data_IF_875418039276
#
_entry.id   IF_875418039276
#
_cell.length_a   1.000
_cell.length_b   1.000
_cell.length_c   1.000
_cell.angle_alpha   90.00
_cell.angle_beta   90.00
_cell.angle_gamma   90.00
#
_symmetry.space_group_name_H-M   'P 1'
#
loop_
_entity.id
_entity.type
_entity.pdbx_description
1 polymer ?
#
# COMPACT_ATOMS: atom_id res chain seq x y z
N UNK A 1 9.09 6.08 48.69
CA UNK A 1 9.63 6.39 47.45
C UNK A 1 9.00 7.17 46.34
N UNK A 2 8.95 8.25 46.33
CA UNK A 2 7.91 9.48 45.17
C UNK A 2 8.62 9.18 43.57
N UNK A 3 7.95 8.39 43.19
CA UNK A 3 7.40 8.64 41.78
C UNK A 3 7.28 9.74 40.59
N UNK A 4 8.52 10.30 40.55
CA UNK A 4 8.17 11.47 39.67
C UNK A 4 7.59 11.68 38.56
N UNK A 5 6.47 11.42 38.35
CA UNK A 5 5.15 11.32 37.17
C UNK A 5 6.09 12.60 36.75
N UNK A 6 6.21 12.30 35.07
CA UNK A 6 7.09 13.37 34.51
C UNK A 6 6.08 14.45 34.08
N UNK A 7 5.70 14.99 34.78
CA UNK A 7 3.99 15.74 34.28
C UNK A 7 4.73 16.43 32.50
N UNK A 8 3.32 16.24 31.64
CA UNK A 8 3.31 16.09 29.99
C UNK A 8 3.52 17.80 30.40
N UNK A 9 4.79 18.57 29.95
CA UNK A 9 4.56 20.02 29.41
C UNK A 9 4.26 20.22 28.52
N UNK A 10 2.73 21.24 28.55
CA UNK A 10 2.16 22.38 27.42
C UNK A 10 2.81 23.32 27.08
N UNK A 11 2.90 23.32 25.73
CA UNK A 11 3.19 25.11 25.42
C UNK A 11 1.82 25.63 24.95
N UNK A 12 2.04 26.50 25.79
CA UNK A 12 1.34 27.89 25.24
C UNK A 12 1.48 29.37 24.84
N UNK A 13 0.90 29.95 24.33
CA UNK A 13 1.00 31.30 23.65
C UNK A 13 0.19 32.26 24.28
N UNK A 14 0.60 33.01 24.97
CA UNK A 14 -0.40 33.54 26.14
C UNK A 14 -0.07 35.26 25.54
N UNK A 15 -1.18 35.89 24.95
CA UNK A 15 -1.44 37.57 24.51
C UNK A 15 -2.18 37.94 25.70
N UNK A 16 -1.17 39.25 25.96
CA UNK A 16 -1.94 40.49 26.53
C UNK A 16 -2.03 40.95 25.94
N UNK A 17 -2.49 42.49 26.44
CA UNK A 17 -3.09 43.94 25.63
C UNK A 17 -1.67 44.41 24.98
N UNK A 18 -0.44 44.26 25.67
CA UNK A 18 0.90 44.87 24.99
C UNK A 18 1.96 43.94 24.67
N UNK A 19 1.81 42.63 25.14
CA UNK A 19 2.33 41.75 24.42
C UNK A 19 2.16 40.19 24.69
N UNK A 20 3.08 38.95 23.85
CA UNK A 20 3.29 37.93 23.60
C UNK A 20 3.85 37.28 24.45
N UNK A 21 3.85 35.93 25.26
CA UNK A 21 4.43 35.09 25.48
C UNK A 21 4.38 33.61 25.39
N UNK A 22 5.31 32.99 24.90
CA UNK A 22 5.26 31.48 25.17
C UNK A 22 5.64 30.87 26.10
N UNK A 23 5.26 30.13 26.97
CA UNK A 23 5.40 29.46 28.08
C UNK A 23 5.41 27.92 27.95
N UNK A 24 6.21 26.90 28.36
CA UNK A 24 6.16 25.77 28.88
C UNK A 24 5.28 25.40 30.03
N UNK A 25 4.75 24.73 30.49
CA UNK A 25 4.13 24.52 31.92
C UNK A 25 3.53 23.13 31.66
N UNK A 26 3.91 22.54 33.15
CA UNK A 26 3.42 21.29 33.46
C UNK A 26 1.41 21.07 33.25
N UNK A 27 1.08 20.22 32.11
CA UNK A 27 -0.57 20.02 31.69
C UNK A 27 -1.43 19.76 33.03
N UNK A 28 -0.65 19.65 34.16
CA UNK A 28 -1.40 19.22 35.57
C UNK A 28 -1.45 20.09 36.40
N UNK A 29 -1.07 21.35 36.15
CA UNK A 29 -1.15 22.70 36.73
C UNK A 29 -2.25 23.30 36.68
N UNK A 30 -3.47 23.92 38.13
CA UNK A 30 -4.61 24.55 37.75
C UNK A 30 -4.23 26.09 36.84
N UNK A 31 -5.22 26.52 36.61
CA UNK A 31 -5.13 27.88 35.69
C UNK A 31 -5.07 29.27 36.64
N UNK A 32 -5.43 28.91 37.87
CA UNK A 32 -5.13 29.66 38.91
C UNK A 32 -3.86 29.95 39.52
N UNK A 33 -3.26 29.11 39.43
CA UNK A 33 -1.70 29.04 39.66
C UNK A 33 -0.73 29.70 38.56
N UNK A 34 -1.09 29.88 37.42
CA UNK A 34 -0.39 30.18 35.90
C UNK A 34 -0.81 31.62 35.97
N UNK A 35 -2.00 32.13 36.89
CA UNK A 35 -2.43 33.71 36.31
C UNK A 35 -1.07 34.65 37.29
N UNK A 36 -0.86 34.30 38.48
CA UNK A 36 0.71 35.38 39.04
C UNK A 36 1.45 35.48 38.20
N UNK A 37 1.96 34.32 37.88
CA UNK A 37 3.22 33.92 36.97
C UNK A 37 3.05 34.71 35.74
N UNK A 38 2.23 34.68 35.22
CA UNK A 38 1.58 35.25 33.51
C UNK A 38 1.59 37.07 33.67
N UNK A 39 0.50 37.06 35.11
CA UNK A 39 0.99 39.02 35.34
C UNK A 39 2.47 39.26 35.66
N UNK A 40 3.10 39.15 36.27
CA UNK A 40 4.67 39.30 35.99
C UNK A 40 5.42 39.37 35.08
N UNK A 41 4.98 38.49 34.04
CA UNK A 41 4.98 38.76 32.70
C UNK A 41 4.73 40.27 31.98
N UNK A 42 3.81 40.61 32.04
CA UNK A 42 2.80 41.98 31.30
C UNK A 42 3.35 43.04 32.61
N UNK A 43 3.76 43.12 33.34
CA UNK A 43 4.61 43.97 34.26
C UNK A 43 3.85 44.34 35.42
N UNK A 44 4.17 45.03 36.62
CA UNK A 44 3.85 45.40 37.81
C UNK A 44 2.55 46.13 38.08
N UNK A 45 2.53 47.19 37.32
CA UNK A 45 1.39 47.77 37.06
C UNK A 45 -0.18 46.75 36.53
N UNK A 46 -0.21 45.74 36.28
CA UNK A 46 -0.90 44.89 35.91
C UNK A 46 -1.67 44.25 37.03
N UNK A 47 -0.48 43.79 37.62
CA UNK A 47 -1.33 43.37 39.15
C UNK A 47 -1.70 44.13 40.17
N UNK A 48 -1.22 45.65 40.11
CA UNK A 48 -2.20 46.56 41.07
C UNK A 48 -3.53 47.25 40.12
N UNK A 49 -3.61 47.11 38.87
CA UNK A 49 -4.72 46.91 38.39
C UNK A 49 -5.94 46.54 38.35
N UNK A 50 -5.69 44.85 38.62
CA UNK A 50 -6.36 44.04 39.03
C UNK A 50 -7.95 44.18 39.94
N UNK A 51 -7.51 45.47 40.82
CA UNK A 51 -8.48 45.82 41.70
C UNK A 51 -9.46 46.55 41.02
N UNK A 52 -9.15 47.42 40.15
CA UNK A 52 -9.92 47.99 39.87
C UNK A 52 -11.34 47.62 38.28
N UNK A 53 -10.47 46.35 38.37
CA UNK A 53 -11.40 45.38 36.60
C UNK A 53 -11.44 43.98 37.02
N UNK A 54 -12.22 43.51 38.91
CA UNK A 54 -12.24 42.39 38.96
C UNK A 54 -11.65 41.45 38.57
N UNK A 55 -10.18 41.49 38.31
CA UNK A 55 -9.37 40.45 38.25
C UNK A 55 -9.23 40.31 37.04
N UNK A 56 -8.20 39.41 36.46
CA UNK A 56 -7.78 39.00 35.14
C UNK A 56 -8.03 37.38 34.63
N UNK A 57 -8.36 37.28 33.55
CA UNK A 57 -9.10 35.62 33.28
C UNK A 57 -8.15 35.65 31.62
N UNK A 58 -7.85 34.32 31.89
CA UNK A 58 -7.39 33.67 30.53
C UNK A 58 -8.90 33.22 29.99
N UNK A 59 -8.93 32.94 28.64
CA UNK A 59 -9.91 32.41 27.46
C UNK A 59 -9.36 32.32 26.31
N UNK A 60 -9.70 31.12 25.59
CA UNK A 60 -9.62 31.16 24.08
C UNK A 60 -10.78 31.96 23.57
N UNK A 61 -10.16 32.30 22.39
CA UNK A 61 -10.86 33.08 21.29
C UNK A 61 -12.08 32.43 20.92
N UNK A 62 -12.94 33.22 21.86
CA UNK A 62 -14.58 32.41 21.04
C UNK A 62 -15.59 31.40 22.68
N UNK A 63 -14.75 31.30 23.19
CA UNK A 63 -14.96 30.41 24.12
C UNK A 63 -15.16 31.28 25.73
N UNK A 64 -15.50 30.81 26.54
CA UNK A 64 -16.02 31.21 27.57
C UNK A 64 -14.49 31.70 28.28
N UNK A 65 -13.98 32.39 29.87
CA UNK A 65 -13.12 32.62 30.24
C UNK A 65 -13.04 30.93 31.06
N UNK A 66 -11.60 30.76 31.34
CA UNK A 66 -10.95 29.26 31.92
C UNK A 66 -11.68 29.13 32.92
N UNK A 67 -12.19 28.02 33.54
CA UNK A 67 -12.30 27.89 35.13
C UNK A 67 -10.82 27.67 35.79
N UNK A 68 -10.88 28.59 36.89
CA UNK A 68 -9.62 28.92 37.34
C UNK A 68 -8.72 27.52 38.35
N UNK A 69 -10.17 26.72 38.71
CA UNK A 69 -9.64 25.44 39.14
C UNK A 69 -9.62 24.76 38.59
N UNK A 70 -9.58 24.71 37.18
CA UNK A 70 -9.71 23.26 35.93
C UNK A 70 -7.87 23.57 35.97
N UNK A 71 -7.85 22.28 35.07
CA UNK A 71 -5.97 21.95 35.07
C UNK A 71 -5.74 22.07 33.68
N UNK A 72 -4.62 22.64 33.22
CA UNK A 72 -4.54 22.69 31.80
C UNK A 72 -4.89 21.45 31.10
N UNK A 73 -4.87 20.15 31.26
CA UNK A 73 -5.42 19.04 30.50
C UNK A 73 -7.42 18.79 31.08
N UNK A 74 -7.68 19.34 31.96
CA UNK A 74 -8.79 19.57 32.47
C UNK A 74 -9.77 20.30 31.32
N UNK A 75 -9.20 21.80 31.28
CA UNK A 75 -9.62 22.80 30.31
C UNK A 75 -9.46 22.31 29.01
N UNK A 76 -9.10 21.30 28.76
CA UNK A 76 -8.91 20.56 26.93
C UNK A 76 -7.89 21.51 26.53
N UNK A 77 -6.57 22.09 27.21
CA UNK A 77 -5.70 22.88 26.35
C UNK A 77 -4.51 21.66 26.05
N UNK A 78 -4.18 21.55 24.80
CA UNK A 78 -3.16 21.06 24.11
C UNK A 78 -1.36 21.67 23.86
N UNK A 79 -0.49 21.13 23.96
CA UNK A 79 0.39 21.72 22.67
C UNK A 79 0.20 22.69 21.58
N UNK A 80 0.55 23.69 22.13
CA UNK A 80 0.33 25.47 20.76
C UNK A 80 -0.96 26.04 20.69
N UNK A 81 -1.87 25.92 22.17
CA UNK A 81 -2.89 26.94 22.25
C UNK A 81 -2.70 27.78 22.90
N UNK A 82 -3.64 28.91 22.36
CA UNK A 82 -3.66 30.14 22.40
C UNK A 82 -4.73 30.92 23.00
N UNK A 83 -4.16 31.32 24.07
CA UNK A 83 -5.02 32.06 25.00
C UNK A 83 -4.75 33.61 24.97
N UNK A 84 -5.92 34.45 25.65
CA UNK A 84 -6.03 36.03 25.97
C UNK A 84 -6.13 36.07 26.93
N UNK A 85 -5.16 37.11 27.83
CA UNK A 85 -5.19 37.22 29.32
C UNK A 85 -5.74 38.84 28.80
N UNK A 86 -7.08 38.72 29.87
CA UNK A 86 -7.91 40.16 30.27
C UNK A 86 -8.21 40.50 31.57
N UNK A 87 -8.25 41.60 31.56
CA UNK A 87 -9.28 41.96 32.57
C UNK A 87 -10.60 41.33 32.83
N UNK A 88 -11.54 40.91 33.42
CA UNK A 88 -12.31 40.15 33.67
C UNK A 88 -13.35 40.91 32.88
N UNK A 89 -13.37 42.48 33.36
CA UNK A 89 -14.62 43.48 32.98
C UNK A 89 -14.43 43.51 30.99
N UNK A 90 -13.38 43.05 30.39
CA UNK A 90 -13.24 43.09 29.11
C UNK A 90 -12.77 41.35 28.36
N UNK A 91 -13.68 40.58 29.21
CA UNK A 91 -14.11 39.10 28.86
C UNK A 91 -14.22 39.33 27.42
N UNK A 92 -13.79 38.30 26.30
CA UNK A 92 -14.10 38.27 24.91
C UNK A 92 -15.37 37.70 24.88
N UNK A 93 -16.66 38.20 24.35
CA UNK A 93 -18.10 37.32 24.13
C UNK A 93 -17.70 35.94 23.38
N UNK A 94 -18.43 35.26 24.10
CA UNK A 94 -18.60 33.55 23.56
C UNK A 94 -19.17 33.78 22.31
N UNK A 95 -18.17 32.87 20.70
CA UNK A 95 -18.39 32.95 19.72
C UNK A 95 -20.37 32.51 19.51
N UNK A 96 -21.15 33.53 19.20
CA UNK A 96 -22.54 33.09 19.00
C UNK A 96 -22.43 33.46 16.99
N UNK A 97 -22.22 31.71 16.97
CA UNK A 97 -22.71 31.15 15.90
C UNK A 97 -24.26 31.67 15.60
N UNK A 98 -24.27 33.43 14.42
CA UNK A 98 -25.95 33.97 13.79
C UNK A 98 -26.45 32.69 13.21
N UNK A 99 -25.56 31.97 12.57
CA UNK A 99 -26.65 30.75 11.39
C UNK A 99 -25.98 29.50 11.78
N UNK A 100 -26.70 29.04 12.67
CA UNK A 100 -26.68 27.30 12.84
C UNK A 100 -26.96 26.32 11.78
N UNK A 101 -27.55 27.31 10.47
CA UNK A 101 -28.07 26.31 9.49
C UNK A 101 -25.90 26.52 8.15
N UNK A 102 -25.87 27.49 8.59
CA UNK A 102 -24.69 27.56 7.94
C UNK A 102 -23.16 27.02 8.52
N UNK A 103 -23.42 27.07 10.03
CA UNK A 103 -22.30 26.34 10.77
C UNK A 103 -22.77 24.98 10.53
N UNK A 104 -23.91 24.25 10.24
CA UNK A 104 -23.98 22.47 10.07
C UNK A 104 -23.81 22.88 9.13
N UNK A 105 -23.95 23.15 7.56
CA UNK A 105 -23.65 23.04 6.25
C UNK A 105 -22.15 23.30 6.36
N UNK A 106 -21.16 24.00 6.85
CA UNK A 106 -20.16 23.95 6.74
C UNK A 106 -19.43 22.91 7.67
N UNK A 107 -19.84 22.48 8.81
CA UNK A 107 -18.98 21.77 9.47
C UNK A 107 -19.54 20.24 9.20
N UNK A 108 -20.73 19.85 7.89
CA UNK A 108 -21.06 18.85 7.44
C UNK A 108 -20.25 18.63 6.09
N UNK A 109 -19.55 20.04 5.38
CA UNK A 109 -18.86 20.46 4.05
C UNK A 109 -17.81 19.48 4.54
N UNK A 110 -17.09 20.27 5.90
CA UNK A 110 -15.69 19.61 6.18
C UNK A 110 -15.42 18.46 6.85
N UNK A 111 -16.57 17.93 7.58
CA UNK A 111 -16.61 16.53 8.31
C UNK A 111 -17.18 15.05 7.49
N UNK A 112 -18.62 15.57 6.83
CA UNK A 112 -18.69 14.58 5.88
C UNK A 112 -18.15 14.67 4.41
N UNK A 113 -17.63 13.74 3.73
CA UNK A 113 -16.85 13.58 2.62
C UNK A 113 -17.74 14.32 1.30
N UNK A 114 -18.00 15.28 1.07
CA UNK A 114 -19.22 15.71 0.49
C UNK A 114 -18.86 15.50 -1.39
N UNK A 115 -19.92 15.40 -2.07
CA UNK A 115 -19.88 14.87 -3.53
C UNK A 115 -18.91 16.42 -4.23
N UNK A 116 -17.77 15.79 -4.90
CA UNK A 116 -16.97 16.50 -5.29
C UNK A 116 -16.34 16.60 -6.86
N UNK A 117 -15.80 17.84 -7.32
CA UNK A 117 -15.81 17.61 -9.14
C UNK A 117 -14.54 16.26 -8.83
N UNK A 118 -13.82 16.41 -7.92
CA UNK A 118 -12.85 14.86 -7.83
C UNK A 118 -13.00 13.65 -7.58
N UNK A 119 -14.34 13.87 -6.65
CA UNK A 119 -15.37 13.04 -6.62
C UNK A 119 -15.83 12.69 -8.12
N UNK A 120 -16.64 12.84 -8.65
CA UNK A 120 -17.09 13.07 -10.24
C UNK A 120 -16.24 12.34 -11.24
N UNK A 121 -15.53 12.75 -10.99
CA UNK A 121 -14.38 12.12 -12.01
C UNK A 121 -13.55 11.03 -11.70
N UNK A 122 -13.35 10.89 -10.44
CA UNK A 122 -12.96 9.42 -10.24
C UNK A 122 -13.95 8.48 -10.16
N UNK A 123 -15.07 8.92 -9.81
CA UNK A 123 -16.60 7.69 -10.64
C UNK A 123 -16.72 7.49 -12.07
N UNK A 124 -16.28 8.62 -12.97
CA UNK A 124 -16.23 8.41 -14.08
C UNK A 124 -15.51 7.81 -14.74
N UNK A 125 -14.13 7.84 -14.12
CA UNK A 125 -12.80 7.07 -14.81
C UNK A 125 -13.01 5.58 -14.38
N UNK A 126 -13.64 5.45 -12.77
CA UNK A 126 -14.01 4.20 -12.54
C UNK A 126 -14.88 3.52 -12.99
N UNK A 127 -16.00 4.30 -13.64
CA UNK A 127 -17.34 3.74 -14.60
C UNK A 127 -16.59 2.83 -15.76
N UNK A 128 -15.59 3.69 -16.51
CA UNK A 128 -15.02 3.76 -18.02
C UNK A 128 -14.00 2.45 -17.97
N UNK A 129 -12.72 2.63 -16.35
CA UNK A 129 -12.59 1.64 -15.96
C UNK A 129 -13.06 0.20 -16.22
N UNK A 130 -14.24 -0.04 -15.38
CA UNK A 130 -15.42 -1.16 -14.75
C UNK A 130 -16.00 -1.30 -16.10
N UNK A 131 -16.04 -0.29 -17.32
CA UNK A 131 -16.86 -0.69 -18.87
C UNK A 131 -15.77 -1.83 -19.69
N UNK A 132 -14.51 -1.00 -19.16
CA UNK A 132 -13.24 -1.30 -20.35
C UNK A 132 -12.95 -2.91 -19.71
N UNK A 133 -12.96 -3.41 -18.52
CA UNK A 133 -13.00 -4.55 -17.88
C UNK A 133 -14.28 -5.54 -17.86
N UNK A 134 -15.04 -5.05 -18.28
CA UNK A 134 -16.09 -5.37 -18.43
C UNK A 134 -16.28 -5.80 -19.87
N UNK A 135 -15.82 -5.28 -20.78
CA UNK A 135 -15.85 -5.47 -22.53
C UNK A 135 -14.46 -6.50 -22.96
N UNK A 136 -13.41 -6.61 -21.96
CA UNK A 136 -12.40 -7.34 -21.57
C UNK A 136 -12.99 -9.20 -21.44
N UNK A 137 -13.29 -9.21 -20.45
CA UNK A 137 -14.10 -10.57 -20.01
C UNK A 137 -14.93 -11.22 -20.92
N UNK A 138 -15.99 -9.74 -21.24
CA UNK A 138 -16.93 -10.88 -22.63
C UNK A 138 -16.46 -11.06 -24.03
N UNK A 139 -15.11 -10.42 -23.83
CA UNK A 139 -14.83 -11.15 -25.38
C UNK A 139 -13.62 -12.38 -24.63
N UNK A 140 -13.18 -12.47 -23.72
CA UNK A 140 -12.16 -13.63 -23.13
C UNK A 140 -12.89 -14.79 -22.64
N UNK A 141 -14.37 -14.32 -22.85
CA UNK A 141 -15.29 -15.69 -22.10
C UNK A 141 -15.40 -16.75 -23.12
N UNK A 142 -15.44 -18.39 -22.55
CA UNK A 142 -16.37 -19.06 -23.35
C UNK A 142 -17.36 -19.15 -24.12
N UNK A 143 -18.09 -17.93 -23.25
CA UNK A 143 -19.47 -17.62 -24.28
C UNK A 143 -19.39 -16.87 -25.02
N UNK A 144 -17.97 -16.43 -25.33
CA UNK A 144 -17.74 -15.02 -26.84
C UNK A 144 -18.32 -16.34 -27.86
N UNK A 145 -19.25 -15.94 -28.73
CA UNK A 145 -19.51 -16.56 -29.97
C UNK A 145 -18.76 -15.91 -31.24
N UNK A 146 -17.56 -16.21 -32.25
CA UNK A 146 -16.82 -15.97 -33.01
C UNK A 146 -15.84 -16.87 -33.17
N UNK A 147 -14.96 -16.11 -34.13
CA UNK A 147 -13.81 -17.08 -34.63
C UNK A 147 -12.33 -16.14 -33.57
N UNK A 148 -12.11 -17.03 -33.07
CA UNK A 148 -10.64 -16.66 -32.14
C UNK A 148 -10.11 -15.40 -32.88
N UNK A 149 -9.64 -15.14 -34.53
CA UNK A 149 -9.30 -14.02 -34.78
C UNK A 149 -9.97 -12.91 -34.40
N UNK A 150 -11.28 -12.92 -34.62
CA UNK A 150 -11.85 -11.85 -34.53
C UNK A 150 -11.60 -11.49 -33.16
N UNK A 151 -12.28 -12.27 -32.26
CA UNK A 151 -11.85 -11.71 -30.89
C UNK A 151 -10.60 -11.29 -30.08
N UNK A 152 -9.51 -12.15 -30.46
CA UNK A 152 -8.06 -11.15 -30.74
C UNK A 152 -8.06 -9.70 -31.22
N UNK A 153 -8.94 -9.33 -32.76
CA UNK A 153 -9.17 -7.97 -33.14
C UNK A 153 -9.57 -7.37 -32.49
N UNK A 154 -10.89 -7.57 -31.62
CA UNK A 154 -11.57 -6.72 -31.02
C UNK A 154 -11.01 -6.32 -29.65
N UNK A 155 -9.74 -7.34 -29.02
CA UNK A 155 -8.92 -7.01 -27.50
C UNK A 155 -8.12 -6.28 -28.32
N UNK A 156 -7.32 -6.39 -29.26
CA UNK A 156 -6.21 -5.70 -30.15
C UNK A 156 -6.90 -3.92 -30.49
N UNK A 157 -7.99 -4.08 -30.92
CA UNK A 157 -8.86 -2.73 -30.76
C UNK A 157 -8.73 -1.92 -29.74
N UNK A 158 -9.42 -2.90 -28.52
CA UNK A 158 -9.40 -1.85 -27.32
C UNK A 158 -8.36 -1.71 -26.81
N UNK A 159 -7.49 -2.27 -27.10
CA UNK A 159 -5.85 -1.92 -25.92
C UNK A 159 -5.78 -0.79 -26.84
N UNK A 160 -5.90 -0.54 -28.21
CA UNK A 160 -5.19 0.52 -29.41
C UNK A 160 -6.10 2.07 -29.19
N UNK A 161 -7.49 1.66 -28.44
CA UNK A 161 -8.56 2.78 -28.65
C UNK A 161 -7.77 3.36 -26.70
N UNK A 162 -7.76 2.49 -26.30
CA UNK A 162 -7.57 2.55 -24.43
C UNK A 162 -6.12 3.70 -24.30
N UNK A 163 -5.33 3.00 -25.00
CA UNK A 163 -3.59 3.63 -25.61
C UNK A 163 -4.10 4.95 -25.98
N UNK A 164 -4.82 5.57 -27.19
CA UNK A 164 -4.98 6.87 -28.04
C UNK A 164 -5.48 7.46 -26.74
N UNK A 165 -6.49 6.99 -25.42
CA UNK A 165 -7.73 7.46 -24.65
C UNK A 165 -6.80 8.30 -23.54
N UNK A 166 -5.83 6.86 -22.88
CA UNK A 166 -4.35 7.25 -22.30
C UNK A 166 -3.64 8.72 -22.71
N UNK A 167 -2.81 8.56 -23.77
CA UNK A 167 -2.38 9.61 -24.67
C UNK A 167 -2.58 10.77 -24.49
N UNK A 168 -4.25 10.94 -25.14
CA UNK A 168 -4.95 12.23 -25.26
C UNK A 168 -5.53 12.86 -23.82
N UNK A 169 -5.74 12.27 -22.62
CA UNK A 169 -5.89 12.41 -21.25
C UNK A 169 -4.45 13.53 -20.85
N UNK A 170 -3.85 12.18 -21.42
CA UNK A 170 -2.18 13.16 -20.43
C UNK A 170 -1.93 14.08 -21.27
N UNK A 171 -1.75 14.23 -22.78
CA UNK A 171 -1.00 15.24 -23.49
C UNK A 171 -2.16 16.68 -23.95
N UNK A 172 -3.39 15.69 -24.21
CA UNK A 172 -4.59 16.82 -24.30
C UNK A 172 -5.58 17.73 -23.57
N UNK A 173 -5.47 16.83 -22.36
CA UNK A 173 -6.50 17.42 -21.67
C UNK A 173 -5.21 17.61 -19.62
N UNK A 174 -4.69 17.04 -20.17
CA UNK A 174 -3.31 16.83 -18.77
C UNK A 174 -4.39 16.28 -17.33
N UNK A 175 -4.86 15.49 -17.48
CA UNK A 175 -5.30 14.74 -16.19
C UNK A 175 -4.94 13.57 -16.45
N UNK A 176 -3.95 13.35 -15.35
CA UNK A 176 -3.37 12.65 -14.63
C UNK A 176 -3.76 11.09 -14.13
N UNK A 177 -5.16 11.23 -13.86
CA UNK A 177 -5.84 10.41 -13.25
C UNK A 177 -6.40 8.86 -14.36
N UNK A 178 -7.06 9.84 -15.62
CA UNK A 178 -7.71 9.08 -16.23
C UNK A 178 -6.50 8.69 -17.45
N UNK A 179 -5.56 8.92 -17.66
CA UNK A 179 -4.39 9.11 -18.16
C UNK A 179 -3.89 7.56 -17.74
N UNK A 180 -3.71 7.28 -16.72
CA UNK A 180 -3.43 6.06 -15.57
C UNK A 180 -3.83 4.90 -15.66
N UNK A 181 -5.62 5.30 -15.53
CA UNK A 181 -6.61 4.45 -15.19
C UNK A 181 -6.49 3.54 -16.28
N UNK A 182 -6.61 4.40 -17.44
CA UNK A 182 -6.58 3.69 -19.20
C UNK A 182 -5.31 3.15 -19.75
N UNK A 183 -4.22 3.96 -18.71
CA UNK A 183 -2.91 3.02 -19.79
C UNK A 183 -2.72 1.96 -18.50
N UNK A 184 -3.18 1.64 -17.41
CA UNK A 184 -3.11 0.32 -16.96
C UNK A 184 -3.80 -0.85 -18.02
N UNK A 185 -4.82 -0.04 -18.68
CA UNK A 185 -5.78 -1.07 -19.28
C UNK A 185 -5.04 -1.73 -20.66
N UNK A 186 -4.05 -0.74 -21.15
CA UNK A 186 -3.31 -1.54 -22.28
C UNK A 186 -2.76 -2.52 -22.16
N UNK A 187 -2.44 -2.61 -21.09
CA UNK A 187 -1.47 -4.14 -21.05
C UNK A 187 -2.28 -5.35 -20.67
N UNK A 188 -3.25 -5.28 -20.04
CA UNK A 188 -4.41 -6.36 -20.28
C UNK A 188 -5.09 -7.04 -21.28
N UNK A 189 -5.88 -6.04 -22.16
CA UNK A 189 -6.33 -5.97 -23.42
C UNK A 189 -5.40 -6.85 -24.63
N UNK A 190 -4.14 -5.81 -24.67
CA UNK A 190 -3.00 -6.40 -25.78
C UNK A 190 -2.61 -7.72 -25.52
N UNK A 191 -2.55 -7.96 -23.87
CA UNK A 191 -2.05 -9.79 -23.67
C UNK A 191 -3.06 -10.45 -23.96
N UNK A 192 -4.45 -10.20 -23.59
CA UNK A 192 -5.63 -10.72 -24.13
C UNK A 192 -5.91 -10.98 -25.59
N UNK A 193 -4.98 -9.95 -27.05
CA UNK A 193 -5.31 -9.80 -27.82
C UNK A 193 -3.93 -11.23 -28.28
N UNK A 194 -2.95 -10.69 -27.67
CA UNK A 194 -1.58 -12.08 -27.76
C UNK A 194 -2.37 -13.27 -27.14
N UNK A 195 -2.67 -13.37 -26.29
CA UNK A 195 -3.12 -15.11 -26.08
C UNK A 195 -3.92 -15.55 -27.22
N UNK A 196 -5.02 -14.87 -27.68
CA UNK A 196 -6.12 -14.92 -28.48
C UNK A 196 -5.64 -15.49 -29.97
N UNK A 197 -4.19 -15.09 -30.58
CA UNK A 197 -3.86 -14.54 -32.26
C UNK A 197 -3.10 -16.22 -32.47
N UNK A 198 -2.41 -16.86 -31.34
CA UNK A 198 -2.02 -18.01 -31.81
C UNK A 198 -2.82 -19.14 -32.04
N UNK A 199 -4.04 -19.37 -32.03
CA UNK A 199 -5.19 -20.11 -32.68
C UNK A 199 -4.61 -21.54 -31.14
N UNK A 200 -5.03 -22.61 -31.81
CA UNK A 200 -4.87 -23.81 -31.16
C UNK A 200 -5.38 -24.32 -30.21
N UNK A 201 -5.89 -25.67 -30.18
CA UNK A 201 -6.63 -26.12 -28.62
C UNK A 201 -5.95 -26.40 -27.71
N UNK A 202 -6.07 -25.64 -26.57
CA UNK A 202 -5.53 -25.54 -25.25
C UNK A 202 -5.45 -27.15 -24.63
N UNK A 203 -6.81 -27.95 -25.23
CA UNK A 203 -6.95 -29.42 -24.59
C UNK A 203 -6.45 -30.18 -25.51
N UNK A 204 -5.96 -30.30 -26.56
CA UNK A 204 -5.04 -30.94 -27.18
C UNK A 204 -3.74 -31.75 -27.30
N UNK A 205 -3.37 -32.72 -27.78
CA UNK A 205 -1.92 -33.45 -27.82
C UNK A 205 -1.03 -32.40 -27.49
N UNK A 206 -0.49 -31.36 -28.26
CA UNK A 206 0.11 -30.16 -28.16
C UNK A 206 -0.09 -28.99 -26.82
N UNK A 207 -0.65 -29.60 -26.11
CA UNK A 207 -1.89 -28.30 -25.13
C UNK A 207 -0.87 -27.34 -24.77
N UNK A 208 0.41 -28.39 -23.93
CA UNK A 208 1.50 -27.57 -23.44
C UNK A 208 2.20 -26.40 -24.17
N UNK A 209 2.52 -26.68 -25.38
CA UNK A 209 2.60 -25.61 -26.60
C UNK A 209 2.25 -24.84 -26.92
N UNK A 210 0.76 -24.97 -26.79
CA UNK A 210 -0.25 -23.76 -27.17
C UNK A 210 -0.20 -22.75 -26.33
N UNK A 211 -0.47 -23.37 -24.89
CA UNK A 211 -0.82 -22.70 -24.01
C UNK A 211 0.96 -21.92 -23.50
N UNK A 212 2.11 -22.30 -23.80
CA UNK A 212 3.55 -21.80 -23.69
C UNK A 212 3.62 -20.63 -24.77
N UNK A 213 3.26 -21.09 -26.59
CA UNK A 213 3.69 -19.75 -27.64
C UNK A 213 2.25 -18.52 -27.11
N UNK A 214 0.86 -19.08 -26.75
CA UNK A 214 -0.08 -18.17 -25.73
C UNK A 214 0.84 -17.15 -24.91
N UNK A 215 1.36 -17.82 -23.72
CA UNK A 215 1.26 -17.28 -22.75
C UNK A 215 2.75 -16.07 -23.37
N UNK A 216 3.40 -16.45 -24.08
CA UNK A 216 4.79 -15.89 -24.72
C UNK A 216 4.26 -14.43 -25.41
N UNK A 217 3.16 -14.89 -26.36
CA UNK A 217 2.33 -13.72 -27.18
C UNK A 217 1.92 -12.96 -26.19
N UNK A 218 1.37 -13.13 -25.03
CA UNK A 218 0.23 -12.49 -24.32
C UNK A 218 1.09 -11.25 -23.80
N UNK A 219 2.00 -12.30 -22.72
CA UNK A 219 2.99 -11.80 -21.94
C UNK A 219 3.87 -10.48 -23.00
N UNK A 220 4.56 -10.86 -24.18
CA UNK A 220 5.32 -9.92 -25.24
C UNK A 220 3.79 -8.80 -25.21
N UNK A 221 2.57 -9.06 -25.66
CA UNK A 221 2.07 -7.87 -26.40
C UNK A 221 1.69 -6.96 -25.04
N UNK A 222 1.72 -7.55 -24.02
CA UNK A 222 1.29 -6.76 -22.68
C UNK A 222 2.43 -6.11 -21.94
N UNK A 223 3.50 -6.52 -22.47
CA UNK A 223 4.53 -5.82 -22.04
C UNK A 223 4.87 -4.57 -22.68
N UNK A 224 5.03 -4.78 -24.16
CA UNK A 224 4.63 -3.80 -25.39
C UNK A 224 3.69 -2.59 -24.97
N UNK A 225 2.45 -2.98 -24.85
CA UNK A 225 1.31 -2.16 -24.13
C UNK A 225 1.45 -1.45 -22.89
N UNK A 226 2.70 -1.92 -22.52
CA UNK A 226 2.71 -1.13 -20.61
C UNK A 226 3.38 -0.05 -20.95
N UNK A 227 4.38 -0.49 -21.92
CA UNK A 227 5.60 0.32 -22.07
C UNK A 227 5.03 1.54 -23.24
N UNK A 228 4.43 1.39 -24.39
CA UNK A 228 3.57 2.19 -25.29
C UNK A 228 3.00 2.79 -24.09
N UNK A 229 1.92 2.83 -23.16
CA UNK A 229 1.33 3.31 -22.38
C UNK A 229 2.11 4.55 -21.58
N UNK A 230 3.31 4.08 -21.19
CA UNK A 230 4.49 4.87 -20.56
C UNK A 230 4.94 6.11 -21.08
N UNK A 231 5.32 5.56 -22.48
CA UNK A 231 5.86 6.66 -23.56
C UNK A 231 4.43 7.62 -24.02
N UNK A 232 3.16 6.79 -24.55
CA UNK A 232 2.18 7.73 -24.45
C UNK A 232 1.92 8.92 -23.42
N UNK A 233 2.27 8.43 -21.96
CA UNK A 233 1.58 9.03 -21.10
C UNK A 233 2.60 10.09 -20.34
N UNK A 234 3.96 9.31 -20.21
CA UNK A 234 4.81 9.53 -18.98
C UNK A 234 4.29 9.79 -17.90
N UNK A 235 3.16 9.64 -17.32
CA UNK A 235 2.58 9.39 -16.35
C UNK A 235 2.40 8.20 -15.26
N UNK A 236 2.23 7.84 -14.28
CA UNK A 236 2.21 6.50 -14.10
C UNK A 236 3.27 5.48 -13.84
N UNK A 237 4.45 5.82 -13.88
CA UNK A 237 6.12 5.33 -14.51
C UNK A 237 5.56 3.97 -13.55
N UNK A 238 5.43 4.26 -12.08
CA UNK A 238 5.84 2.97 -11.39
C UNK A 238 4.95 2.11 -11.87
N UNK A 239 3.40 1.97 -11.91
CA UNK A 239 2.86 1.56 -11.96
C UNK A 239 2.58 0.67 -13.02
N UNK A 240 2.64 1.32 -14.55
CA UNK A 240 2.86 0.84 -15.49
C UNK A 240 4.01 -0.30 -16.08
N UNK A 241 5.39 0.00 -15.35
CA UNK A 241 6.84 -0.54 -15.08
C UNK A 241 6.62 -2.10 -14.33
N UNK A 242 5.35 -2.02 -13.42
CA UNK A 242 4.68 -2.98 -12.74
C UNK A 242 4.36 -3.68 -13.86
N UNK A 243 2.76 -3.82 -14.44
CA UNK A 243 2.49 -4.15 -15.56
C UNK A 243 3.48 -4.87 -16.72
N UNK A 244 4.36 -4.03 -16.71
CA UNK A 244 5.13 -4.36 -17.47
C UNK A 244 6.11 -5.82 -17.04
N UNK A 245 6.19 -5.42 -16.25
CA UNK A 245 7.36 -7.10 -15.00
C UNK A 245 6.17 -8.04 -14.99
N UNK A 246 4.83 -7.78 -14.74
CA UNK A 246 4.26 -9.23 -14.54
C UNK A 246 3.70 -9.94 -16.30
N UNK A 247 4.02 -8.91 -17.38
CA UNK A 247 3.45 -9.31 -18.41
C UNK A 247 5.04 -9.87 -18.80
N UNK A 248 5.78 -9.46 -18.76
CA UNK A 248 7.40 -10.25 -18.48
C UNK A 248 7.43 -11.80 -18.17
N UNK A 249 7.07 -11.18 -17.12
CA UNK A 249 7.07 -12.70 -15.99
C UNK A 249 6.21 -14.04 -16.40
N UNK A 250 5.03 -13.38 -17.33
CA UNK A 250 3.82 -14.44 -18.00
C UNK A 250 4.52 -15.10 -19.25
N UNK A 251 5.33 -13.88 -19.97
CA UNK A 251 6.23 -14.61 -20.93
C UNK A 251 6.77 -15.65 -21.08
N UNK A 252 8.06 -15.24 -19.54
CA UNK A 252 8.60 -16.23 -19.66
C UNK A 252 8.64 -17.38 -18.99
N UNK A 253 7.46 -17.63 -18.44
CA UNK A 253 6.48 -18.76 -18.10
C UNK A 253 6.11 -19.25 -19.35
N UNK A 254 5.78 -18.87 -20.35
CA UNK A 254 4.95 -19.30 -21.67
C UNK A 254 6.17 -19.90 -21.98
N UNK A 255 7.42 -19.14 -22.42
CA UNK A 255 8.79 -19.69 -22.73
C UNK A 255 9.58 -21.06 -22.39
N UNK A 256 9.40 -20.69 -20.78
CA UNK A 256 9.39 -22.23 -20.28
C UNK A 256 8.82 -23.44 -20.53
N UNK A 257 7.44 -23.40 -20.70
CA UNK A 257 6.46 -24.04 -20.92
C UNK A 257 6.92 -24.36 -22.29
N UNK A 258 6.70 -23.58 -23.59
CA UNK A 258 6.36 -23.49 -24.55
C UNK A 258 8.00 -24.04 -25.80
N UNK A 259 8.80 -23.53 -24.49
CA UNK A 259 10.14 -24.14 -25.67
C UNK A 259 11.30 -24.83 -24.71
N UNK A 260 11.55 -24.76 -23.43
CA UNK A 260 12.24 -25.67 -22.52
C UNK A 260 11.16 -27.21 -22.30
N UNK A 261 9.75 -27.08 -22.54
CA UNK A 261 9.27 -28.49 -22.34
C UNK A 261 8.61 -28.20 -20.67
N UNK A 262 8.77 -27.72 -19.83
CA UNK A 262 9.06 -27.60 -18.82
C UNK A 262 6.80 -27.43 -18.38
N UNK A 263 6.69 -28.37 -17.17
CA UNK A 263 5.39 -28.40 -16.79
C UNK A 263 5.19 -26.88 -16.26
N UNK A 264 3.41 -26.29 -16.40
CA UNK A 264 3.06 -25.59 -15.89
C UNK A 264 3.48 -25.03 -14.68
N UNK A 265 3.13 -26.28 -13.55
CA UNK A 265 3.55 -25.53 -12.30
C UNK A 265 5.18 -25.68 -11.72
N UNK A 266 5.77 -26.10 -12.50
CA UNK A 266 7.72 -25.59 -12.75
C UNK A 266 8.04 -24.41 -12.90
N UNK A 267 7.16 -23.93 -14.90
CA UNK A 267 7.37 -22.75 -14.69
C UNK A 267 7.26 -21.51 -14.38
N UNK A 268 5.97 -21.69 -13.12
CA UNK A 268 5.10 -20.75 -12.51
C UNK A 268 6.15 -20.98 -10.88
N UNK A 269 6.16 -21.73 -10.40
CA UNK A 269 7.30 -21.98 -9.33
C UNK A 269 8.64 -21.41 -9.54
N UNK A 270 9.28 -21.52 -10.66
CA UNK A 270 10.91 -21.04 -11.12
C UNK A 270 10.86 -18.98 -11.10
N UNK A 271 9.62 -19.01 -11.85
CA UNK A 271 9.53 -17.22 -11.88
C UNK A 271 9.36 -16.50 -10.96
N UNK A 272 7.77 -17.35 -9.98
CA UNK A 272 7.62 -16.90 -8.72
C UNK A 272 8.53 -16.92 -7.95
N UNK A 273 9.48 -17.68 -7.96
CA UNK A 273 10.57 -18.07 -6.99
C UNK A 273 11.83 -17.02 -7.18
N UNK A 274 12.07 -16.84 -8.12
CA UNK A 274 13.29 -15.88 -8.97
C UNK A 274 12.38 -13.72 -8.55
N UNK A 275 11.18 -13.92 -8.58
CA UNK A 275 10.84 -12.77 -8.74
C UNK A 275 10.55 -12.41 -6.84
N UNK A 276 10.04 -13.44 -6.17
CA UNK A 276 10.05 -13.09 -4.83
C UNK A 276 11.52 -13.12 -4.17
N UNK A 277 12.35 -13.71 -4.28
CA UNK A 277 13.44 -13.47 -3.89
C UNK A 277 14.25 -12.42 -4.08
N UNK A 278 13.89 -11.97 -5.43
CA UNK A 278 14.34 -10.63 -5.76
C UNK A 278 14.07 -8.95 -5.09
N UNK A 279 12.96 -9.86 -3.79
CA UNK A 279 11.86 -8.68 -3.33
C UNK A 279 13.06 -8.04 -2.24
N UNK A 280 14.14 -8.82 -2.16
CA UNK A 280 14.72 -8.13 -1.08
C UNK A 280 16.11 -6.52 -1.93
N UNK A 281 15.43 -6.53 -3.19
CA UNK A 281 16.03 -5.25 -3.63
C UNK A 281 15.31 -4.58 -4.14
N UNK A 282 14.01 -4.52 -3.60
CA UNK A 282 13.12 -3.59 -4.19
C UNK A 282 12.97 -2.43 -3.63
N UNK A 283 13.59 -2.45 -2.06
CA UNK A 283 13.86 -0.42 -1.87
C UNK A 283 14.77 -0.25 -2.20
N UNK A 284 16.64 -0.45 -2.61
CA UNK A 284 17.05 -0.24 -3.27
C UNK A 284 16.71 0.69 -4.64
N UNK A 285 16.54 -0.87 -5.29
CA UNK A 285 15.76 -0.75 -6.63
C UNK A 285 14.57 1.21 -6.82
N UNK A 286 13.35 0.87 -6.14
CA UNK A 286 12.56 2.02 -6.14
C UNK A 286 13.19 3.42 -5.59
N UNK A 287 14.71 3.27 -4.28
CA UNK A 287 15.27 4.56 -4.25
C UNK A 287 15.68 5.23 -5.45
N UNK A 288 17.09 4.34 -6.09
CA UNK A 288 17.38 4.74 -7.70
C UNK A 288 16.71 5.09 -8.54
N UNK A 289 15.51 4.39 -8.73
CA UNK A 289 14.05 4.74 -9.79
C UNK A 289 13.67 6.11 -9.44
N UNK A 290 13.62 6.47 -7.85
CA UNK A 290 13.21 7.81 -7.63
C UNK A 290 14.25 9.03 -8.19
N UNK A 291 15.40 8.52 -9.13
CA UNK A 291 16.45 9.22 -8.63
C UNK A 291 17.17 9.97 -7.30
N UNK A 292 17.07 9.45 -6.01
CA UNK A 292 17.76 9.36 -4.94
C UNK A 292 18.53 8.68 -4.77
N UNK A 293 19.81 9.39 -4.57
CA UNK A 293 21.41 8.66 -4.61
C UNK A 293 22.00 8.79 -3.21
N UNK A 294 22.29 7.35 -2.54
CA UNK A 294 22.71 6.68 -0.97
C UNK A 294 23.82 7.99 -1.17
N UNK A 295 24.10 8.47 0.09
CA UNK A 295 25.87 9.03 -0.07
C UNK A 295 26.65 7.82 0.18
N UNK A 296 27.79 8.35 -0.68
CA UNK A 296 29.13 7.17 0.32
C UNK A 296 29.37 7.24 1.58
N UNK A 297 29.47 6.31 2.11
CA UNK A 297 29.99 6.11 3.53
C UNK A 297 31.43 6.87 3.57
N UNK A 298 31.50 8.00 4.73
CA UNK A 298 32.55 9.00 4.79
C UNK A 298 33.54 7.70 5.10
N UNK A 299 35.09 7.54 4.59
CA UNK A 299 35.83 6.73 4.81
C UNK A 299 36.81 7.71 5.19
N UNK A 300 36.94 8.92 5.62
CA UNK A 300 37.68 9.64 6.34
C UNK A 300 37.07 10.99 7.35
N UNK A 301 37.81 11.80 8.23
CA UNK A 301 36.86 12.45 9.13
C UNK A 301 36.64 14.00 8.10
N UNK A 302 37.97 14.35 6.81
CA UNK A 302 37.51 15.57 6.11
C UNK A 302 36.41 15.16 5.22
N UNK A 303 35.96 13.73 4.68
CA UNK A 303 34.49 13.57 4.12
C UNK A 303 33.09 13.55 4.86
N UNK A 304 33.48 13.77 6.31
CA UNK A 304 32.35 14.36 6.93
C UNK A 304 31.66 15.70 6.49
N UNK A 305 32.15 16.59 5.88
CA UNK A 305 31.85 18.13 5.52
C UNK A 305 32.11 17.81 3.97
N UNK A 306 31.68 16.76 3.57
CA UNK A 306 31.06 16.74 1.89
C UNK A 306 29.49 16.46 1.69
N UNK A 307 28.74 17.23 1.04
CA UNK A 307 27.20 16.71 0.79
C UNK A 307 26.54 17.47 2.58
N UNK A 308 27.40 17.97 3.11
CA UNK A 308 26.09 19.07 4.35
C UNK A 308 25.34 19.59 3.73
N UNK A 309 25.51 19.73 2.58
CA UNK A 309 24.10 20.88 1.50
C UNK A 309 22.92 20.61 2.11
N UNK A 310 22.32 21.60 3.08
CA UNK A 310 20.77 21.08 3.19
C UNK A 310 20.06 20.91 2.20
N UNK A 311 19.72 19.90 1.77
CA UNK A 311 17.99 19.44 0.84
C UNK A 311 16.83 20.32 0.84
N UNK A 312 16.85 21.46 0.04
CA UNK A 312 15.85 21.34 0.03
C UNK A 312 14.18 20.17 0.34
N UNK A 313 13.32 20.97 1.72
CA UNK A 313 12.69 19.66 2.09
C UNK A 313 11.47 19.29 0.94
N UNK A 314 11.33 20.12 0.13
CA UNK A 314 10.17 20.04 -0.47
C UNK A 314 10.56 19.23 -1.88
N UNK A 315 11.69 19.00 -2.03
CA UNK A 315 12.04 18.03 -3.43
C UNK A 315 12.23 16.61 -2.59
N UNK A 316 12.93 16.65 -1.75
CA UNK A 316 13.06 15.26 -0.68
C UNK A 316 11.64 14.72 -0.74
N UNK A 317 11.00 15.39 0.16
CA UNK A 317 9.26 14.87 0.53
C UNK A 317 9.07 14.73 -1.29
N UNK A 318 8.53 15.02 -1.94
CA UNK A 318 8.66 14.31 -3.54
C UNK A 318 9.09 13.29 -4.16
N UNK A 319 10.55 13.73 -4.09
CA UNK A 319 11.27 11.82 -4.34
C UNK A 319 10.67 10.53 -3.61
N UNK A 320 10.82 11.24 -2.60
CA UNK A 320 10.57 10.18 -1.51
C UNK A 320 9.11 9.71 -1.08
N UNK A 321 8.31 10.58 -1.84
CA UNK A 321 6.71 9.99 -2.46
C UNK A 321 7.04 9.48 -3.66
N UNK A 322 7.71 9.60 -4.06
CA UNK A 322 7.91 8.72 -5.34
C UNK A 322 8.73 7.32 -5.41
N UNK A 323 9.29 7.01 -4.66
CA UNK A 323 10.16 5.88 -4.39
C UNK A 323 9.13 4.95 -3.20
N UNK A 324 8.21 5.66 -2.26
CA UNK A 324 6.90 4.81 -1.93
C UNK A 324 6.06 4.42 -2.97
N UNK A 325 5.83 5.14 -3.91
CA UNK A 325 4.83 4.61 -5.10
C UNK A 325 5.98 3.80 -6.02
N UNK A 326 7.42 3.75 -6.04
CA UNK A 326 8.02 2.57 -6.62
C UNK A 326 7.82 1.33 -6.40
N UNK A 327 8.28 1.35 -4.54
CA UNK A 327 8.01 -0.02 -3.81
C UNK A 327 6.77 -0.35 -3.98
N UNK A 328 5.49 0.35 -3.89
CA UNK A 328 4.31 -0.28 -3.97
C UNK A 328 4.11 -1.08 -5.14
N UNK A 329 4.55 -0.05 -6.42
CA UNK A 329 3.90 -1.13 -7.61
C UNK A 329 4.93 -1.78 -7.80
N UNK A 330 6.51 -2.40 -7.24
CA UNK A 330 7.06 -3.47 -6.95
C UNK A 330 6.09 -4.40 -6.40
N UNK A 331 5.99 -4.33 -5.45
CA UNK A 331 5.90 -5.28 -4.27
C UNK A 331 4.15 -5.91 -5.46
N UNK A 332 3.47 -4.95 -5.49
CA UNK A 332 2.78 -5.25 -6.10
C UNK A 332 2.41 -5.99 -7.61
N UNK A 333 3.61 -6.34 -7.79
CA UNK A 333 4.16 -6.92 -9.40
C UNK A 333 4.73 -8.13 -8.74
N UNK A 334 5.38 -8.44 -8.12
CA UNK A 334 5.83 -9.26 -7.06
C UNK A 334 4.37 -10.21 -6.47
N UNK A 335 3.61 -9.62 -5.90
CA UNK A 335 1.84 -10.18 -5.22
C UNK A 335 1.33 -10.45 -6.68
N UNK A 336 1.59 -10.15 -7.69
CA UNK A 336 0.63 -10.22 -9.00
C UNK A 336 1.08 -11.63 -9.40
N UNK A 337 2.68 -11.83 -9.52
CA UNK A 337 3.37 -12.78 -10.01
C UNK A 337 2.92 -14.39 -8.67
N UNK A 338 3.22 -13.91 -7.38
CA UNK A 338 2.90 -15.40 -6.52
C UNK A 338 1.40 -14.98 -6.44
N UNK A 339 0.44 -14.57 -6.43
CA UNK A 339 -0.69 -14.89 -7.29
C UNK A 339 -0.97 -15.81 -7.97
N UNK A 340 -0.60 -15.32 -9.10
CA UNK A 340 -0.54 -16.28 -10.29
C UNK A 340 0.03 -17.67 -10.28
N UNK A 341 1.21 -17.38 -9.76
CA UNK A 341 1.55 -18.93 -9.52
C UNK A 341 0.89 -19.86 -8.88
N UNK A 342 0.33 -19.37 -7.52
CA UNK A 342 -0.19 -19.94 -6.56
C UNK A 342 -1.69 -20.67 -7.33
N UNK A 343 -2.20 -20.28 -7.78
CA UNK A 343 -3.31 -20.46 -9.17
C UNK A 343 -2.76 -21.94 -10.17
N UNK A 344 -1.83 -21.78 -10.16
CA UNK A 344 -1.48 -22.72 -11.46
C UNK A 344 -0.94 -23.77 -9.90
N UNK A 345 0.02 -23.91 -9.10
CA UNK A 345 0.46 -24.69 -8.11
C UNK A 345 -0.86 -25.74 -7.29
N UNK A 346 -1.68 -24.86 -7.40
CA UNK A 346 -3.14 -25.53 -6.40
C UNK A 346 -4.23 -25.92 -7.31
N UNK A 347 -3.58 -26.17 -8.93
CA UNK A 347 -4.98 -26.42 -9.80
C UNK A 347 -4.89 -28.39 -8.85
N UNK A 348 -4.36 -29.26 -9.27
CA UNK A 348 -4.04 -30.36 -9.38
C UNK A 348 -2.81 -30.85 -8.45
N UNK A 349 -2.43 -30.37 -7.26
CA UNK A 349 -1.62 -30.16 -6.05
C UNK A 349 -0.77 -31.40 -5.90
N UNK A 350 0.10 -32.35 -6.42
CA UNK A 350 1.43 -32.92 -5.65
C UNK A 350 2.01 -32.21 -4.59
N UNK A 351 2.60 -33.34 -4.11
CA UNK A 351 3.59 -32.64 -2.64
C UNK A 351 4.52 -31.74 -2.69
N UNK A 352 5.07 -32.06 -3.57
CA UNK A 352 6.38 -30.45 -4.05
C UNK A 352 5.82 -29.60 -3.71
N UNK A 353 4.51 -29.33 -5.11
CA UNK A 353 3.66 -28.30 -5.62
C UNK A 353 3.27 -27.52 -4.19
N UNK A 354 2.12 -28.62 -3.47
CA UNK A 354 2.03 -28.14 -1.79
C UNK A 354 2.71 -27.39 -0.88
N UNK A 355 4.18 -28.17 -0.95
CA UNK A 355 5.59 -27.17 -0.09
C UNK A 355 5.61 -26.54 -0.74
N UNK A 356 5.91 -26.01 -1.72
CA UNK A 356 6.09 -24.66 -2.67
C UNK A 356 5.25 -23.51 -2.55
N UNK A 357 4.17 -24.32 -2.77
CA UNK A 357 2.86 -23.01 -2.46
C UNK A 357 2.93 -22.59 -1.23
N UNK A 358 2.67 -23.65 -0.24
CA UNK A 358 2.65 -22.93 1.22
C UNK A 358 4.23 -22.65 1.54
N UNK A 359 5.07 -22.84 1.17
CA UNK A 359 6.15 -21.99 1.58
C UNK A 359 6.14 -20.37 0.86
N UNK A 360 5.55 -20.10 -0.38
CA UNK A 360 5.60 -19.51 -0.91
C UNK A 360 4.35 -18.37 -0.57
N UNK A 361 3.40 -18.89 0.52
CA UNK A 361 2.12 -18.47 1.35
C UNK A 361 2.69 -17.68 2.11
N UNK A 362 3.29 -18.36 3.02
CA UNK A 362 4.12 -18.07 3.95
C UNK A 362 5.02 -16.92 3.91
N UNK A 363 5.84 -17.10 3.06
CA UNK A 363 6.78 -16.54 3.01
C UNK A 363 6.45 -14.65 2.56
N UNK A 364 5.49 -14.54 1.43
CA UNK A 364 4.82 -13.56 1.01
C UNK A 364 4.19 -12.48 2.35
N UNK A 365 3.74 -13.50 3.06
CA UNK A 365 3.03 -12.94 4.40
C UNK A 365 4.00 -12.42 5.49
N UNK A 366 5.10 -13.18 5.63
CA UNK A 366 6.20 -12.78 6.35
C UNK A 366 6.76 -11.78 5.70
N UNK A 367 7.19 -11.37 4.63
CA UNK A 367 7.51 -10.24 4.00
C UNK A 367 6.57 -8.97 3.95
N UNK A 368 5.34 -9.19 3.86
CA UNK A 368 4.54 -7.51 4.41
C UNK A 368 4.88 -7.40 5.87
N UNK A 369 5.22 -7.85 6.79
CA UNK A 369 5.44 -7.70 7.92
C UNK A 369 6.37 -6.25 8.03
N UNK A 370 7.65 -6.30 7.55
CA UNK A 370 8.54 -5.07 7.55
C UNK A 370 7.85 -3.87 6.61
N UNK A 371 7.14 -4.03 5.99
CA UNK A 371 6.20 -3.09 4.99
C UNK A 371 5.41 -1.82 6.07
N UNK A 372 5.85 -0.57 5.49
CA UNK A 372 4.96 0.57 6.72
C UNK A 372 3.95 0.91 6.19
N UNK A 373 3.58 1.23 4.35
CA UNK A 373 2.37 1.63 4.03
C UNK A 373 1.25 0.32 3.67
N UNK A 374 0.10 0.58 4.25
CA UNK A 374 -0.88 -0.46 3.88
C UNK A 374 -1.01 -1.03 2.44
N UNK A 375 -1.09 -0.15 1.60
CA UNK A 375 -0.98 -0.63 0.15
C UNK A 375 0.37 -1.55 -0.02
N UNK A 376 1.19 -1.66 0.57
CA UNK A 376 2.46 -2.14 -0.07
C UNK A 376 2.37 -3.04 1.01
N UNK A 377 1.97 -3.77 2.00
CA UNK A 377 1.67 -4.50 3.25
C UNK A 377 0.47 -5.78 2.34
N UNK A 378 -0.99 -4.91 1.84
CA UNK A 378 -2.08 -5.82 1.25
C UNK A 378 -1.47 -6.11 -0.18
N UNK A 379 -0.38 -5.52 -0.77
CA UNK A 379 0.48 -5.84 -2.12
C UNK A 379 0.79 -7.87 -2.20
N UNK A 380 1.82 -7.89 -0.41
CA UNK A 380 2.00 -9.53 -0.26
C UNK A 380 0.91 -10.20 0.36
N UNK A 381 -0.12 -9.73 1.65
CA UNK A 381 -0.57 -10.14 2.23
C UNK A 381 -1.74 -10.40 1.84
N UNK A 382 -2.37 -10.14 0.58
CA UNK A 382 -3.82 -10.31 0.04
C UNK A 382 -3.00 -11.86 -0.87
N UNK A 383 -2.15 -12.27 -1.93
CA UNK A 383 -1.57 -12.74 -2.45
C UNK A 383 -1.33 -13.93 -1.45
N UNK A 384 -0.75 -13.91 -0.43
CA UNK A 384 -0.30 -14.65 0.87
C UNK A 384 -1.77 -15.62 0.87
N UNK A 385 -2.46 -14.82 2.07
CA UNK A 385 -4.00 -15.44 2.11
C UNK A 385 -4.35 -16.08 0.97
N UNK A 386 -4.30 -15.40 0.01
CA UNK A 386 -4.96 -16.67 -1.48
C UNK A 386 -4.54 -17.64 -1.26
N UNK A 387 -3.61 -17.78 -1.21
CA UNK A 387 -2.52 -19.24 -1.83
C UNK A 387 -3.06 -20.29 -0.31
N UNK A 388 -2.92 -19.94 0.50
CA UNK A 388 -3.81 -20.52 1.94
C UNK A 388 -5.36 -21.23 1.50
N UNK A 389 -5.72 -20.34 1.27
CA UNK A 389 -7.18 -20.40 0.56
C UNK A 389 -7.33 -21.42 -0.16
N UNK A 390 -6.78 -21.04 -1.22
CA UNK A 390 -6.13 -22.18 -2.73
C UNK A 390 -6.01 -23.67 -1.84
N UNK A 391 -4.78 -23.50 -0.98
CA UNK A 391 -4.50 -25.19 -1.02
C UNK A 391 -5.60 -26.07 0.35
N UNK A 392 -6.69 -24.98 1.38
CA UNK A 392 -7.09 -25.43 1.84
C UNK A 392 -8.19 -25.86 0.46
N UNK A 393 -8.32 -25.31 -0.37
CA UNK A 393 -9.53 -25.49 -1.28
C UNK A 393 -9.23 -26.44 -2.20
N UNK A 394 -7.75 -26.69 -2.55
CA UNK A 394 -7.30 -27.78 -3.30
C UNK A 394 -7.26 -29.52 -1.92
N UNK A 395 -6.86 -28.80 -1.13
CA UNK A 395 -7.36 -30.57 -0.05
C UNK A 395 -8.81 -30.55 0.30
N UNK A 396 -9.70 -29.71 -0.21
CA UNK A 396 -10.87 -30.28 0.48
C UNK A 396 -11.56 -30.80 -1.21
N UNK A 397 -11.26 -30.42 -2.21
CA UNK A 397 -11.43 -31.35 -3.22
C UNK A 397 -11.02 -32.33 -3.71
N UNK A 398 -9.86 -32.68 -3.01
CA UNK A 398 -9.79 -34.14 -2.91
C UNK A 398 -9.42 -34.78 -1.69
N UNK A 399 -9.87 -34.29 -0.85
CA UNK A 399 -10.35 -35.08 0.04
C UNK A 399 -11.70 -36.10 0.51
N UNK A 400 -12.01 -37.41 0.79
CA UNK A 400 -12.84 -37.87 1.40
C UNK A 400 -13.88 -37.40 2.28
N UNK A 401 -15.03 -37.42 2.65
CA UNK A 401 -15.94 -36.38 3.35
C UNK A 401 -14.98 -36.25 5.17
N UNK A 402 -14.35 -36.76 5.58
CA UNK A 402 -13.81 -36.89 6.75
C UNK A 402 -13.04 -35.72 6.35
N UNK A 403 -11.80 -35.51 5.47
CA UNK A 403 -11.39 -34.58 4.43
C UNK A 403 -11.54 -32.90 4.82
N UNK A 404 -12.84 -33.36 3.68
CA UNK A 404 -13.52 -31.81 4.45
C UNK A 404 -14.31 -31.35 5.59
N UNK A 405 -13.97 -31.93 6.23
CA UNK A 405 -14.70 -32.06 7.70
C UNK A 405 -13.33 -31.37 8.48
N UNK A 406 -12.09 -31.78 8.31
CA UNK A 406 -10.75 -31.18 8.86
C UNK A 406 -10.39 -29.48 8.26
N UNK A 407 -10.71 -29.77 7.06
CA UNK A 407 -10.34 -28.34 6.36
C UNK A 407 -11.44 -27.80 6.88
N UNK A 408 -12.98 -27.47 7.07
CA UNK A 408 -13.92 -26.77 7.77
C UNK A 408 -13.34 -25.93 9.35
N UNK A 409 -12.89 -27.63 9.90
CA UNK A 409 -12.61 -27.16 11.26
C UNK A 409 -11.36 -26.14 11.40
N UNK A 410 -10.30 -26.67 10.29
CA UNK A 410 -9.24 -25.92 10.17
C UNK A 410 -9.09 -24.12 9.97
N UNK A 411 -10.48 -23.94 9.04
CA UNK A 411 -10.34 -22.63 8.93
C UNK A 411 -11.13 -22.12 10.01
N UNK A 412 -12.20 -22.43 10.44
CA UNK A 412 -12.89 -22.01 11.53
C UNK A 412 -11.90 -21.59 12.80
N UNK A 413 -11.54 -22.59 13.00
CA UNK A 413 -10.34 -22.26 13.94
C UNK A 413 -9.29 -21.40 13.76
N UNK A 414 -8.60 -20.84 12.28
CA UNK A 414 -8.20 -19.94 12.08
C UNK A 414 -8.82 -18.41 11.87
N UNK A 415 -10.11 -18.61 11.80
CA UNK A 415 -10.79 -17.39 11.52
C UNK A 415 -11.50 -17.27 12.80
N UNK A 416 -11.99 -17.93 14.10
CA UNK A 416 -11.58 -17.78 15.54
C UNK A 416 -10.27 -17.04 15.98
N UNK A 417 -9.13 -17.43 15.59
CA UNK A 417 -7.66 -17.04 15.81
C UNK A 417 -7.59 -15.49 14.59
N UNK A 418 -7.90 -15.23 13.98
CA UNK A 418 -7.90 -14.13 13.50
C UNK A 418 -8.78 -12.78 14.39
N UNK A 419 -9.76 -13.60 14.58
CA UNK A 419 -10.64 -12.44 15.02
C UNK A 419 -9.98 -12.13 16.72
N UNK A 420 -9.73 -12.73 17.41
CA UNK A 420 -8.84 -12.92 18.85
C UNK A 420 -7.96 -11.54 18.56
N UNK A 421 -6.65 -12.40 17.40
CA UNK A 421 -5.96 -11.57 16.88
C UNK A 421 -5.99 -10.12 17.07
N UNK A 422 -6.99 -10.10 16.17
CA UNK A 422 -7.57 -8.58 15.43
C UNK A 422 -7.60 -8.07 16.86
N UNK A 423 -8.69 -8.44 17.94
CA UNK A 423 -8.70 -7.53 19.45
C UNK A 423 -7.30 -7.46 20.46
N UNK A 424 -6.04 -8.43 20.33
CA UNK A 424 -5.35 -8.86 21.32
C UNK A 424 -4.37 -8.21 20.29
N UNK A 425 -3.40 -8.33 19.36
CA UNK A 425 -2.32 -7.86 18.67
C UNK A 425 -1.86 -6.43 18.79
N UNK A 426 -2.79 -5.59 17.90
CA UNK A 426 -3.09 -4.02 17.42
C UNK A 426 -2.81 -3.21 18.46
N UNK A 427 -1.44 -2.39 18.70
CA UNK A 427 -0.78 -1.52 19.31
C UNK A 427 0.08 -2.31 20.36
N UNK A 428 -0.31 -3.63 20.60
CA UNK A 428 0.53 -4.07 21.57
C UNK A 428 2.39 -4.78 21.25
N UNK A 429 3.03 -4.30 22.06
CA UNK A 429 4.58 -4.71 22.19
C UNK A 429 4.58 -6.37 22.09
N UNK A 430 5.02 -7.06 21.06
CA UNK A 430 5.13 -8.24 21.12
C UNK A 430 6.39 -8.79 21.69
N UNK A 431 6.44 -9.60 22.48
CA UNK A 431 7.86 -10.37 23.20
C UNK A 431 8.76 -10.61 22.00
N UNK A 432 10.20 -10.17 22.06
CA UNK A 432 11.18 -9.96 21.19
C UNK A 432 11.22 -11.64 20.25
N UNK A 433 11.04 -12.52 21.10
CA UNK A 433 11.48 -13.98 20.49
C UNK A 433 10.04 -14.33 19.16
N UNK A 434 9.30 -13.59 19.22
CA UNK A 434 8.03 -13.74 18.52
C UNK A 434 8.56 -13.15 16.79
N UNK A 435 9.06 -11.89 16.95
CA UNK A 435 9.62 -10.89 15.99
C UNK A 435 11.53 -12.40 14.98
N UNK A 436 11.92 -12.68 16.29
CA UNK A 436 12.98 -13.41 15.91
C UNK A 436 12.60 -14.70 15.39
N UNK A 437 11.28 -15.59 15.76
CA UNK A 437 10.87 -17.07 15.29
C UNK A 437 10.56 -16.43 13.34
N UNK A 438 9.84 -15.03 13.25
CA UNK A 438 9.29 -14.57 12.37
C UNK A 438 10.49 -14.22 11.01
N UNK A 439 11.50 -14.25 12.09
CA UNK A 439 13.18 -13.47 11.35
C UNK A 439 13.69 -14.99 10.40
N UNK A 440 13.61 -15.76 11.53
CA UNK A 440 14.14 -17.46 11.08
C UNK A 440 13.33 -17.61 10.29
N UNK A 441 11.73 -18.17 10.41
CA UNK A 441 10.98 -18.62 9.28
C UNK A 441 10.71 -17.58 7.89
N UNK A 442 11.09 -16.59 8.07
CA UNK A 442 11.63 -15.63 6.99
C UNK A 442 12.67 -16.32 6.14
N UNK A 443 13.68 -16.48 6.90
CA UNK A 443 14.97 -16.62 5.59
C UNK A 443 14.62 -18.23 5.96
N UNK A 444 14.29 -18.73 6.65
CA UNK A 444 14.09 -20.39 6.47
C UNK A 444 13.12 -20.46 5.01
N UNK A 445 12.16 -20.24 4.62
CA UNK A 445 11.03 -19.97 3.88
C UNK A 445 11.85 -19.64 2.57
N UNK A 446 12.20 -18.49 2.55
CA UNK A 446 12.99 -17.48 1.55
C UNK A 446 14.38 -18.76 0.35
N UNK A 447 14.95 -19.58 2.08
CA UNK A 447 16.50 -20.75 0.97
C UNK A 447 15.19 -22.02 0.82
N UNK A 448 14.37 -22.11 1.38
CA UNK A 448 13.85 -23.61 1.05
C UNK A 448 13.30 -23.25 -0.36
N UNK A 449 12.68 -22.21 -1.06
CA UNK A 449 11.65 -21.67 -1.87
C UNK A 449 12.71 -22.27 -3.03
N UNK A 450 13.64 -22.15 -3.37
CA UNK A 450 14.62 -22.54 -4.24
C UNK A 450 14.82 -24.13 -4.75
N UNK A 451 15.18 -24.47 -3.25
CA UNK A 451 14.93 -25.99 -3.86
C UNK A 451 13.86 -26.63 -4.09
N UNK A 452 12.24 -26.24 -3.30
CA UNK A 452 11.01 -26.33 -3.90
C UNK A 452 10.72 -26.63 -5.11
N UNK A 453 10.99 -25.06 -6.00
CA UNK A 453 10.70 -24.80 -6.93
C UNK A 453 11.41 -25.62 -7.96
N UNK A 454 12.88 -26.42 -7.65
CA UNK A 454 13.41 -27.11 -8.56
C UNK A 454 13.04 -28.55 -8.40
N UNK A 455 12.51 -29.05 -7.45
CA UNK A 455 11.75 -30.22 -6.98
C UNK A 455 10.50 -30.28 -7.56
N UNK A 456 9.71 -29.39 -7.78
CA UNK A 456 8.59 -29.24 -8.64
C UNK A 456 8.86 -29.21 -10.04
N UNK A 457 10.57 -28.95 -10.87
CA UNK A 457 10.50 -28.92 -11.96
C UNK A 457 11.34 -29.91 -12.11
N UNK A 458 11.12 -31.44 -11.08
CA UNK A 458 11.85 -32.26 -11.73
C UNK A 458 13.35 -32.69 -11.55
N UNK A 459 13.65 -31.84 -11.36
CA UNK A 459 15.33 -31.88 -11.35
C UNK A 459 15.82 -32.86 -10.35
N UNK A 460 15.46 -33.21 -9.48
CA UNK A 460 16.11 -34.42 -8.42
C UNK A 460 15.54 -35.12 -9.09
N UNK A 461 14.32 -35.50 -9.16
CA UNK A 461 14.08 -37.10 -10.76
C UNK A 461 14.87 -37.13 -11.49
N UNK A 462 15.54 -36.31 -12.20
CA UNK A 462 16.32 -36.13 -13.52
C UNK A 462 17.66 -36.79 -12.93
N UNK A 463 17.87 -35.90 -11.71
CA UNK A 463 19.50 -36.43 -11.20
C UNK A 463 19.62 -37.79 -10.41
N UNK A 464 18.45 -38.85 -9.95
CA UNK A 464 18.27 -39.69 -9.18
C UNK A 464 18.79 -40.75 -11.00
N UNK A 465 17.87 -40.32 -12.25
CA UNK A 465 17.70 -41.33 -13.38
C UNK A 465 19.20 -40.98 -13.72
N UNK A 466 20.23 -40.40 -13.62
CA UNK A 466 21.74 -40.59 -14.14
C UNK A 466 22.57 -41.42 -13.45
N UNK A 467 22.17 -41.78 -12.16
CA UNK A 467 22.78 -42.25 -11.21
C UNK A 467 22.08 -43.90 -11.23
N UNK A 468 20.75 -44.36 -11.77
CA UNK A 468 20.29 -45.66 -11.00
C UNK A 468 19.44 -45.66 -10.36
#
# INVERSE_FOLDING_TARGET
MTDSAVAGLCRLTVRAPNMSVDLAVPADVPVADLLPTLLRYVGEEAEESGLDHAGWVLQRLGDPPLDEEATLTGAGLFDGAVLYLRPHTEALPEARLDDLVDGIAETAGNRLRTWSPGASRGLLVGTAAAAAVTAVALVAGPWAAGSGSFRAGCAALAGLLLLAGAGSASRAVGERLSATALGLLVAPCLALAGWLLPGGDPLGPDAARVVGARLVAAGAAGAGGAVLALAATAVGGPALLATAVVSAAAAVTGALIGYCGLAAPAASALVATVIVLTAGTVAPLAFKLAGMRMPPLPSSAGQLQEGIEPYAGEEVAERTELAGRWVTALFSATGTVGAAALVVLTADPDLPEVLTALALSLLLLLHSRGLVHIGQRMSLAVPGVWGLLLLSRAWAAHGHGEGRVAVFAVLLAAAAGLVIAAWTVPGRRLLPYWGRAAELAHTGFAVALLPLALWVAGLFGWLRGLFG
#
